data_IF_695212664773
#
_entry.id   IF_695212664773
#
_cell.length_a   1.000
_cell.length_b   1.000
_cell.length_c   1.000
_cell.angle_alpha   90.00
_cell.angle_beta   90.00
_cell.angle_gamma   90.00
#
_symmetry.space_group_name_H-M   'P 1'
#
loop_
_entity.id
_entity.type
_entity.pdbx_description
1 polymer ?
#
# COMPACT_ATOMS: atom_id res chain seq x y z
N UNK A 1 -42.42 16.80 20.80
CA UNK A 1 -41.39 16.76 21.57
C UNK A 1 -40.29 16.37 20.15
N UNK A 2 -39.27 17.41 20.28
CA UNK A 2 -38.47 17.27 18.83
C UNK A 2 -36.75 16.57 19.41
N UNK A 3 -36.63 15.81 19.20
CA UNK A 3 -35.29 14.56 19.78
C UNK A 3 -34.41 15.91 19.81
N UNK A 4 -33.50 15.85 21.05
CA UNK A 4 -31.93 17.10 21.14
C UNK A 4 -30.92 16.45 20.43
N UNK A 5 -30.42 16.59 19.53
CA UNK A 5 -29.22 16.28 18.89
C UNK A 5 -28.23 16.52 20.24
N UNK A 6 -27.67 15.27 20.15
CA UNK A 6 -26.46 15.81 21.55
C UNK A 6 -24.97 16.00 20.46
N UNK A 7 -24.67 17.28 20.95
CA UNK A 7 -23.65 18.15 20.32
C UNK A 7 -22.11 17.97 20.89
N UNK A 8 -22.27 16.86 21.85
CA UNK A 8 -21.09 16.28 22.57
C UNK A 8 -19.92 15.71 21.34
N UNK A 9 -20.27 15.12 20.65
CA UNK A 9 -19.21 15.06 19.56
C UNK A 9 -18.35 15.74 18.86
N UNK A 10 -19.20 17.03 18.49
CA UNK A 10 -18.69 18.24 17.78
C UNK A 10 -17.43 19.05 18.53
N UNK A 11 -17.93 18.69 20.04
CA UNK A 11 -17.01 19.25 21.15
C UNK A 11 -15.93 18.94 21.55
N UNK A 12 -16.05 17.58 21.31
CA UNK A 12 -14.78 16.73 21.21
C UNK A 12 -13.80 16.60 20.55
N UNK A 13 -14.11 16.86 19.07
CA UNK A 13 -13.21 16.56 18.06
C UNK A 13 -12.62 18.19 18.05
N UNK A 14 -13.66 19.59 17.94
CA UNK A 14 -12.54 20.47 18.51
C UNK A 14 -11.85 21.06 19.43
N UNK A 15 -12.20 20.12 20.77
CA UNK A 15 -11.20 20.37 21.92
C UNK A 15 -10.07 19.52 21.59
N UNK A 16 -9.74 18.22 20.86
CA UNK A 16 -8.97 17.21 20.35
C UNK A 16 -7.69 18.38 19.75
N UNK A 17 -8.82 18.93 18.69
CA UNK A 17 -8.06 19.58 17.49
C UNK A 17 -7.14 20.72 18.18
N UNK A 18 -7.94 21.33 19.01
CA UNK A 18 -7.08 22.73 19.59
C UNK A 18 -6.48 22.27 20.54
N UNK A 19 -6.26 20.48 21.60
CA UNK A 19 -5.54 20.15 22.33
C UNK A 19 -3.84 20.31 21.22
N UNK A 20 -3.99 19.46 20.11
CA UNK A 20 -2.91 18.91 19.51
C UNK A 20 -1.83 20.01 19.02
N UNK A 21 -2.71 21.63 18.26
CA UNK A 21 -2.09 22.69 17.61
C UNK A 21 -1.43 23.26 18.87
N UNK A 22 -2.32 23.18 19.95
CA UNK A 22 -1.18 23.84 21.22
C UNK A 22 0.03 23.56 21.93
N UNK A 23 0.29 22.04 21.30
CA UNK A 23 1.65 21.38 22.04
C UNK A 23 2.78 21.58 20.97
N UNK A 24 2.80 22.01 19.37
CA UNK A 24 3.42 22.98 18.90
C UNK A 24 4.13 24.53 19.00
N UNK A 25 3.21 25.39 19.79
CA UNK A 25 4.00 26.81 20.61
C UNK A 25 4.76 27.21 21.43
N UNK A 26 5.12 25.75 21.77
CA UNK A 26 6.56 25.68 23.05
C UNK A 26 7.72 25.80 22.71
N UNK A 27 8.19 25.92 21.54
CA UNK A 27 9.87 26.00 20.46
C UNK A 27 10.03 27.05 19.88
N UNK A 28 10.64 27.91 20.68
CA UNK A 28 11.36 29.12 19.75
C UNK A 28 11.39 28.78 18.00
N UNK A 29 10.88 29.31 17.25
CA UNK A 29 11.00 29.29 15.71
C UNK A 29 11.70 30.76 15.22
N UNK A 30 12.89 30.65 15.10
CA UNK A 30 13.21 31.57 14.15
C UNK A 30 13.03 31.28 12.92
N UNK A 31 12.13 32.10 11.85
CA UNK A 31 11.94 32.26 10.51
C UNK A 31 13.12 32.64 10.07
N UNK A 32 13.89 32.00 9.02
CA UNK A 32 14.50 31.97 8.34
C UNK A 32 13.74 32.20 7.01
N UNK A 33 13.55 33.11 6.31
CA UNK A 33 12.47 33.11 5.31
C UNK A 33 13.34 32.53 3.65
N UNK A 34 12.62 31.66 3.04
CA UNK A 34 12.92 31.29 2.15
C UNK A 34 13.26 31.69 0.71
N UNK A 35 14.17 32.21 0.46
CA UNK A 35 14.36 33.13 -0.84
C UNK A 35 16.40 33.16 -0.87
N UNK A 36 16.83 31.89 -0.67
CA UNK A 36 18.02 31.43 -1.15
C UNK A 36 18.62 30.16 -1.27
N UNK A 37 17.92 29.31 -2.37
CA UNK A 37 18.57 28.20 -2.83
C UNK A 37 17.70 28.02 -4.17
N UNK A 38 18.32 28.89 -5.19
CA UNK A 38 19.16 28.97 -6.42
C UNK A 38 20.13 29.26 -7.28
N UNK A 39 21.12 29.25 -6.43
CA UNK A 39 22.18 29.53 -7.14
C UNK A 39 23.56 28.96 -6.47
N UNK A 40 24.15 27.60 -6.29
CA UNK A 40 25.40 26.87 -6.52
C UNK A 40 25.49 25.69 -7.33
N UNK A 41 25.35 25.94 -8.57
CA UNK A 41 25.66 24.57 -9.44
C UNK A 41 26.42 25.69 -10.64
N UNK A 42 27.71 24.81 -11.07
CA UNK A 42 28.08 25.41 -11.59
C UNK A 42 29.55 26.27 -11.21
N UNK A 43 30.71 25.36 -10.84
CA UNK A 43 32.00 25.74 -11.53
C UNK A 43 32.95 25.08 -11.94
N UNK A 44 33.38 24.47 -13.06
CA UNK A 44 34.40 23.68 -13.36
C UNK A 44 35.98 23.65 -12.88
N UNK A 45 36.78 23.07 -12.03
CA UNK A 45 37.71 22.96 -11.63
C UNK A 45 38.74 21.87 -12.33
N UNK A 46 39.39 22.38 -13.20
CA UNK A 46 40.18 21.21 -14.06
C UNK A 46 41.44 20.81 -13.19
N UNK A 47 41.49 19.71 -12.82
CA UNK A 47 43.18 19.31 -12.44
C UNK A 47 43.49 18.10 -13.62
N UNK A 48 44.27 17.83 -14.01
CA UNK A 48 44.96 16.76 -14.55
C UNK A 48 45.78 16.53 -13.75
N UNK A 49 45.86 15.35 -13.43
CA UNK A 49 47.50 14.47 -13.44
C UNK A 49 46.86 12.84 -13.37
N UNK A 50 47.64 11.95 -14.03
CA UNK A 50 47.57 10.80 -14.58
C UNK A 50 47.77 9.51 -13.62
N UNK A 51 46.84 8.32 -13.62
CA UNK A 51 47.32 7.08 -12.71
C UNK A 51 46.17 6.14 -13.51
N UNK A 52 47.43 5.15 -14.14
CA UNK A 52 46.85 3.67 -14.53
C UNK A 52 46.09 3.47 -13.18
N UNK A 53 44.50 2.81 -13.35
CA UNK A 53 43.76 1.95 -12.61
C UNK A 53 42.71 0.96 -12.98
N UNK A 54 42.83 0.06 -13.48
CA UNK A 54 41.92 -0.85 -13.88
C UNK A 54 40.25 -0.30 -13.64
N UNK A 55 39.54 -0.20 -14.79
CA UNK A 55 38.11 -0.85 -14.70
C UNK A 55 37.61 -2.00 -13.66
N UNK A 56 36.36 -1.52 -12.97
CA UNK A 56 36.06 -2.65 -11.76
C UNK A 56 34.91 -2.29 -12.44
N UNK A 57 34.65 -2.92 -13.24
CA UNK A 57 33.19 -3.47 -13.95
C UNK A 57 32.41 -3.92 -12.65
N UNK A 58 31.73 -3.27 -11.50
CA UNK A 58 31.03 -3.14 -10.53
C UNK A 58 29.33 -3.38 -11.02
N UNK A 59 29.25 -4.64 -11.89
CA UNK A 59 27.83 -5.65 -12.05
C UNK A 59 27.43 -5.57 -10.51
N UNK A 60 26.49 -4.81 -10.28
CA UNK A 60 26.01 -5.33 -8.55
C UNK A 60 24.99 -6.70 -9.60
N UNK A 61 25.41 -7.71 -8.83
CA UNK A 61 25.05 -8.67 -8.83
C UNK A 61 23.54 -8.91 -8.27
N UNK A 62 22.61 -8.63 -9.07
CA UNK A 62 21.28 -8.64 -7.93
C UNK A 62 21.45 -10.07 -7.43
N UNK A 63 21.31 -10.46 -6.11
CA UNK A 63 20.99 -11.59 -5.49
C UNK A 63 20.11 -12.79 -5.74
N UNK A 64 19.27 -12.32 -7.16
CA UNK A 64 18.14 -13.00 -7.33
C UNK A 64 18.70 -14.46 -8.29
N UNK A 65 19.85 -14.81 -8.21
CA UNK A 65 20.48 -16.04 -8.77
C UNK A 65 19.97 -17.51 -8.60
N UNK A 66 18.77 -17.60 -9.95
CA UNK A 66 17.74 -18.67 -9.97
C UNK A 66 16.93 -19.06 -9.34
N UNK A 67 16.07 -17.89 -8.80
CA UNK A 67 14.92 -17.91 -8.73
C UNK A 67 14.06 -17.72 -9.64
N UNK A 68 13.06 -18.65 -9.85
CA UNK A 68 11.52 -19.04 -10.73
C UNK A 68 10.73 -18.09 -10.26
N UNK A 69 9.71 -17.43 -10.37
CA UNK A 69 8.01 -17.87 -9.98
C UNK A 69 7.54 -18.96 -9.96
N UNK A 70 6.86 -19.10 -8.96
CA UNK A 70 5.92 -20.41 -9.25
C UNK A 70 4.28 -19.93 -9.94
N UNK A 71 4.40 -18.40 -10.44
CA UNK A 71 3.51 -17.65 -11.12
C UNK A 71 3.94 -17.84 -12.42
N UNK A 72 3.00 -18.00 -13.38
CA UNK A 72 3.31 -17.58 -15.18
C UNK A 72 2.07 -16.78 -15.18
N UNK A 73 2.30 -15.27 -16.40
CA UNK A 73 1.10 -14.99 -16.96
C UNK A 73 0.36 -15.61 -17.70
N UNK A 74 -1.10 -14.99 -17.25
CA UNK A 74 -1.94 -16.06 -17.96
C UNK A 74 -2.52 -14.92 -19.14
N UNK A 75 -3.04 -13.93 -18.11
CA UNK A 75 -3.68 -13.10 -19.22
C UNK A 75 -3.78 -11.80 -19.05
N UNK A 76 -3.82 -11.02 -19.59
CA UNK A 76 -3.82 -9.69 -19.29
C UNK A 76 -5.43 -8.72 -20.01
N UNK A 77 -6.04 -7.57 -19.46
CA UNK A 77 -6.60 -6.34 -19.75
C UNK A 77 -5.82 -5.15 -20.05
N UNK A 78 -6.38 -4.05 -20.53
CA UNK A 78 -6.14 -2.83 -20.53
C UNK A 78 -7.30 -1.53 -20.19
N UNK A 79 -7.61 -0.58 -19.37
CA UNK A 79 -8.29 0.14 -19.31
C UNK A 79 -8.16 1.38 -19.90
N UNK A 80 -8.88 2.17 -20.04
CA UNK A 80 -8.92 3.56 -20.91
C UNK A 80 -7.46 4.72 -19.85
N UNK A 81 -7.73 4.94 -18.83
CA UNK A 81 -6.90 5.54 -18.04
C UNK A 81 -6.19 4.78 -17.34
N UNK A 82 -5.07 5.56 -16.78
CA UNK A 82 -4.23 5.10 -15.42
C UNK A 82 -4.78 4.68 -14.32
N UNK A 83 -4.18 3.38 -13.15
CA UNK A 83 -5.03 2.43 -12.70
C UNK A 83 -4.69 3.46 -10.83
N UNK A 84 -5.62 3.98 -10.37
CA UNK A 84 -4.85 4.57 -9.14
C UNK A 84 -4.58 3.57 -7.74
N UNK A 85 -6.26 2.57 -8.39
CA UNK A 85 -6.46 1.12 -7.35
C UNK A 85 -7.46 -0.08 -8.39
N UNK A 86 -7.14 -0.88 -6.89
CA UNK A 86 -8.17 -1.55 -7.37
C UNK A 86 -8.65 -2.93 -6.27
N UNK A 87 -9.61 -3.74 -6.37
CA UNK A 87 -10.11 -4.21 -5.77
C UNK A 87 -11.31 -5.33 -6.05
N UNK A 88 -11.33 -6.88 -5.12
CA UNK A 88 -12.10 -7.71 -5.61
C UNK A 88 -13.48 -7.47 -4.93
N UNK A 89 -14.60 -7.52 -5.16
CA UNK A 89 -16.31 -8.26 -4.88
C UNK A 89 -16.48 -9.10 -5.58
N UNK A 90 -16.69 -10.56 -4.49
CA UNK A 90 -16.49 -11.57 -5.11
C UNK A 90 -16.15 -12.14 -6.59
N UNK A 91 -17.12 -12.10 -7.38
CA UNK A 91 -16.54 -12.55 -9.14
C UNK A 91 -16.60 -11.06 -10.22
N UNK A 92 -15.75 -9.70 -9.22
CA UNK A 92 -16.20 -8.54 -10.11
C UNK A 92 -14.75 -8.22 -9.86
N UNK A 93 -14.66 -7.37 -10.63
CA UNK A 93 -12.71 -6.03 -10.48
C UNK A 93 -13.53 -4.78 -10.25
N UNK A 94 -13.48 -4.77 -9.16
CA UNK A 94 -13.39 -2.98 -9.29
C UNK A 94 -12.39 -2.22 -9.25
N UNK A 95 -12.20 -1.23 -10.48
CA UNK A 95 -11.21 -0.45 -10.75
C UNK A 95 -11.06 1.12 -10.88
N UNK A 96 -10.64 1.58 -9.71
CA UNK A 96 -10.16 2.90 -9.62
C UNK A 96 -9.41 3.81 -10.70
N UNK A 97 -9.69 4.74 -11.95
CA UNK A 97 -9.02 5.23 -12.37
C UNK A 97 -9.76 7.21 -11.85
N UNK A 98 -8.84 8.10 -12.56
CA UNK A 98 -8.49 9.41 -11.66
C UNK A 98 -9.69 9.79 -11.11
N UNK A 99 -10.78 9.52 -11.91
CA UNK A 99 -12.22 10.77 -11.59
C UNK A 99 -13.10 9.37 -11.89
N UNK A 100 -12.99 7.92 -11.65
CA UNK A 100 -13.85 6.98 -12.35
C UNK A 100 -13.68 5.57 -11.45
N UNK A 101 -14.93 5.24 -11.21
CA UNK A 101 -15.04 3.81 -10.80
C UNK A 101 -15.38 2.95 -12.15
N UNK A 102 -14.70 1.41 -12.59
CA UNK A 102 -15.46 0.62 -13.19
C UNK A 102 -15.25 -0.54 -12.98
N UNK A 103 -16.57 -0.89 -13.11
CA UNK A 103 -16.60 -2.82 -12.48
C UNK A 103 -16.60 -3.40 -14.18
N UNK A 104 -15.85 -4.49 -13.66
CA UNK A 104 -15.35 -5.47 -14.57
C UNK A 104 -15.64 -6.81 -14.13
N UNK A 105 -16.02 -7.90 -15.18
CA UNK A 105 -15.72 -9.49 -14.50
C UNK A 105 -14.33 -9.94 -14.90
N UNK A 106 -13.95 -11.54 -14.57
CA UNK A 106 -12.68 -11.63 -14.04
C UNK A 106 -11.85 -11.53 -15.62
N UNK A 107 -13.12 -11.90 -16.43
CA UNK A 107 -12.51 -11.96 -17.80
C UNK A 107 -11.95 -10.61 -18.51
N UNK A 108 -11.96 -9.37 -18.05
CA UNK A 108 -12.01 -8.37 -17.81
C UNK A 108 -12.93 -7.28 -19.00
N UNK A 109 -14.12 -7.98 -18.88
CA UNK A 109 -15.78 -7.49 -19.85
C UNK A 109 -15.64 -6.18 -19.08
N UNK A 110 -15.95 -4.96 -19.42
CA UNK A 110 -16.35 -3.64 -18.53
C UNK A 110 -18.31 -4.51 -18.70
N UNK A 111 -18.68 -4.03 -17.00
CA UNK A 111 -19.99 -4.77 -16.67
C UNK A 111 -20.56 -3.18 -16.39
N UNK A 112 -20.03 -2.09 -15.98
CA UNK A 112 -20.18 -0.81 -15.68
C UNK A 112 -19.57 0.27 -15.23
N UNK A 113 -19.88 1.29 -15.40
CA UNK A 113 -18.66 2.85 -14.66
C UNK A 113 -19.35 3.91 -13.73
N UNK A 114 -18.98 4.47 -13.34
CA UNK A 114 -19.89 5.74 -12.25
C UNK A 114 -18.83 7.02 -12.26
N UNK A 115 -18.78 8.07 -12.13
CA UNK A 115 -17.92 8.79 -12.53
C UNK A 115 -17.96 8.94 -10.50
N UNK A 116 -16.49 9.80 -10.21
CA UNK A 116 -16.28 9.77 -8.55
C UNK A 116 -15.70 11.25 -8.36
N UNK A 117 -15.85 11.87 -9.19
CA UNK A 117 -15.72 13.46 -9.28
C UNK A 117 -14.04 14.08 -8.75
N UNK A 118 -13.56 13.45 -8.34
CA UNK A 118 -12.06 13.70 -8.23
C UNK A 118 -10.86 12.69 -8.61
N UNK A 119 -9.39 12.96 -8.31
CA UNK A 119 -8.52 12.31 -7.95
C UNK A 119 -8.43 10.97 -6.89
N UNK A 120 -8.62 10.07 -7.53
CA UNK A 120 -8.92 8.63 -6.62
C UNK A 120 -7.20 8.43 -6.09
N UNK A 121 -7.09 7.75 -4.92
CA UNK A 121 -5.93 7.44 -4.12
C UNK A 121 -5.84 6.03 -3.95
N UNK A 122 -6.84 5.41 -3.34
CA UNK A 122 -7.21 4.12 -3.37
C UNK A 122 -8.70 3.71 -3.33
N UNK A 123 -8.66 2.00 -3.54
CA UNK A 123 -10.53 1.79 -3.11
C UNK A 123 -10.03 0.17 -2.55
N UNK A 124 -11.17 0.29 -1.92
CA UNK A 124 -11.09 -0.62 -1.37
C UNK A 124 -12.87 -1.39 -1.15
N UNK A 125 -13.59 -2.39 -1.45
CA UNK A 125 -14.75 -2.83 -1.96
C UNK A 125 -14.90 -4.14 -0.56
N UNK A 126 -15.84 -3.82 0.34
CA UNK A 126 -16.29 -4.37 1.68
C UNK A 126 -18.15 -5.11 1.35
N UNK A 127 -18.26 -5.94 1.45
CA UNK A 127 -19.91 -6.14 1.32
C UNK A 127 -20.28 -5.95 -0.13
N UNK A 128 -21.21 -5.08 -0.37
CA UNK A 128 -21.74 -4.26 -1.25
C UNK A 128 -21.65 -2.93 -1.35
N UNK A 129 -20.83 -2.36 -0.61
CA UNK A 129 -20.28 -1.11 -0.58
C UNK A 129 -18.76 -0.77 -1.01
N UNK A 130 -18.60 0.17 -1.76
CA UNK A 130 -17.02 0.71 -2.35
C UNK A 130 -16.82 1.67 -1.78
N UNK A 131 -15.55 1.87 -1.10
CA UNK A 131 -15.02 2.76 -0.25
C UNK A 131 -14.08 3.65 -1.27
N UNK A 132 -13.80 4.32 -1.59
CA UNK A 132 -13.25 5.65 -2.45
C UNK A 132 -12.40 6.18 -1.22
N UNK A 133 -10.99 6.28 -2.00
CA UNK A 133 -10.20 7.42 -0.75
C UNK A 133 -9.97 8.18 -1.98
N UNK A 134 -9.86 9.72 -1.29
CA UNK A 134 -9.13 10.78 -1.88
C UNK A 134 -8.41 11.73 -1.15
N UNK A 135 -7.61 12.33 -1.05
CA UNK A 135 -6.57 13.06 -0.53
C UNK A 135 -6.89 13.59 0.62
N UNK A 136 -7.97 13.97 1.08
CA UNK A 136 -8.79 14.82 1.75
C UNK A 136 -10.27 14.52 2.19
N UNK A 137 -10.57 13.10 1.53
CA UNK A 137 -12.26 12.83 1.87
C UNK A 137 -12.17 11.48 1.55
N UNK A 138 -13.11 10.68 2.32
CA UNK A 138 -13.90 9.37 1.42
C UNK A 138 -14.70 9.17 1.76
N UNK A 139 -15.20 9.11 0.60
CA UNK A 139 -16.87 8.47 -0.15
C UNK A 139 -17.18 7.05 -0.21
N UNK A 140 -18.13 6.77 -0.21
CA UNK A 140 -18.65 5.13 0.45
C UNK A 140 -19.71 5.54 -0.85
N UNK A 141 -19.41 4.67 -2.05
CA UNK A 141 -20.82 4.26 -3.15
C UNK A 141 -21.48 2.65 -2.85
N UNK A 142 -22.66 2.81 -3.53
CA UNK A 142 -23.09 1.11 -3.53
C UNK A 142 -22.36 0.87 -4.94
N UNK A 143 -22.80 -1.41 -4.92
CA UNK A 143 -22.10 -1.50 -6.15
C UNK A 143 -22.48 -0.71 -7.50
N UNK A 144 -23.72 -0.26 -6.97
CA UNK A 144 -24.04 0.68 -9.21
C UNK A 144 -23.54 1.95 -9.02
N UNK A 145 -23.01 2.68 -7.98
CA UNK A 145 -22.17 3.86 -8.09
C UNK A 145 -23.41 4.95 -7.27
N UNK A 146 -24.15 4.04 -6.44
CA UNK A 146 -24.80 5.50 -5.73
C UNK A 146 -23.86 6.02 -4.72
N UNK A 147 -23.94 7.10 -4.43
CA UNK A 147 -23.13 7.71 -2.80
C UNK A 147 -24.15 7.87 -1.91
N UNK A 148 -23.57 6.76 -1.03
CA UNK A 148 -24.15 6.55 0.46
C UNK A 148 -23.90 7.18 1.09
N UNK A 149 -22.28 7.80 1.45
CA UNK A 149 -21.63 8.54 2.55
C UNK A 149 -20.69 9.36 1.48
N UNK A 150 -20.23 10.39 2.43
CA UNK A 150 -19.13 11.22 2.42
C UNK A 150 -18.46 11.66 3.70
N UNK A 151 -17.58 11.37 4.04
CA UNK A 151 -16.51 11.45 5.08
C UNK A 151 -15.04 12.69 4.42
N UNK A 152 -15.20 13.84 5.14
CA UNK A 152 -14.01 14.49 5.46
C UNK A 152 -12.85 14.16 5.87
N UNK A 153 -11.54 14.78 5.52
CA UNK A 153 -10.53 14.12 6.23
C UNK A 153 -10.43 14.98 7.80
N UNK A 154 -9.76 14.18 8.92
CA UNK A 154 -9.68 14.19 9.78
C UNK A 154 -9.11 15.90 10.90
N UNK A 155 -8.02 16.04 9.43
CA UNK A 155 -7.26 17.60 9.79
C UNK A 155 -7.63 17.96 8.30
N UNK A 156 -6.85 19.48 8.16
CA UNK A 156 -7.03 20.18 7.20
C UNK A 156 -5.77 20.02 6.15
N UNK A 157 -4.73 19.58 7.16
CA UNK A 157 -2.94 19.37 5.97
C UNK A 157 -3.51 18.00 5.87
N UNK A 158 -3.77 16.86 6.02
CA UNK A 158 -4.02 15.75 5.85
C UNK A 158 -3.82 15.18 4.14
N UNK A 159 -3.27 13.99 4.03
CA UNK A 159 -3.11 13.59 2.68
C UNK A 159 -3.11 12.08 2.42
N UNK A 160 -4.18 11.85 2.14
CA UNK A 160 -4.23 10.22 2.73
C UNK A 160 -3.79 9.69 1.31
N UNK A 161 -2.97 8.71 1.92
CA UNK A 161 -2.45 7.25 0.95
C UNK A 161 -3.21 6.28 0.82
N UNK A 162 -3.94 5.35 1.14
CA UNK A 162 -4.37 3.84 1.80
C UNK A 162 -5.69 3.57 2.64
N UNK A 163 -6.42 2.62 2.48
CA UNK A 163 -7.00 2.67 3.33
C UNK A 163 -7.17 1.25 3.69
N UNK A 164 -7.95 0.79 4.86
CA UNK A 164 -7.99 -1.04 4.87
C UNK A 164 -9.37 -0.76 5.37
N UNK A 165 -10.66 -1.74 5.17
CA UNK A 165 -12.11 -1.83 6.01
C UNK A 165 -11.38 -2.90 7.04
N UNK A 166 -12.19 -2.80 8.37
CA UNK A 166 -12.10 -4.10 9.19
C UNK A 166 -13.64 -3.88 9.83
N UNK A 167 -14.03 -4.77 10.44
CA UNK A 167 -15.30 -4.94 11.36
C UNK A 167 -15.74 -4.03 12.28
N UNK A 168 -16.70 -3.40 11.74
CA UNK A 168 -17.16 -1.52 12.30
C UNK A 168 -16.37 -0.76 12.27
N UNK A 169 -15.12 -0.85 11.68
CA UNK A 169 -14.32 0.12 11.70
C UNK A 169 -13.54 0.30 9.98
N UNK A 170 -12.82 1.83 9.68
CA UNK A 170 -11.99 2.03 8.45
C UNK A 170 -10.96 2.53 9.04
N UNK A 171 -9.55 2.43 8.92
CA UNK A 171 -8.67 2.40 8.56
C UNK A 171 -8.06 3.68 7.93
N UNK A 172 -7.10 4.61 7.59
CA UNK A 172 -6.64 5.45 6.72
C UNK A 172 -5.15 5.86 6.85
N UNK A 173 -4.34 5.54 6.46
CA UNK A 173 -3.07 6.32 6.56
C UNK A 173 -2.92 7.47 5.91
N UNK A 174 -2.39 8.28 6.54
CA UNK A 174 -2.60 9.86 6.53
C UNK A 174 -0.79 10.13 6.52
N UNK A 175 -0.09 10.79 5.35
CA UNK A 175 1.09 10.65 4.83
C UNK A 175 1.51 11.96 5.50
N UNK A 176 1.00 13.23 5.40
CA UNK A 176 1.27 14.97 6.16
C UNK A 176 1.07 14.81 7.68
N UNK A 177 -0.21 14.14 7.72
CA UNK A 177 0.26 14.26 9.41
C UNK A 177 1.12 12.45 10.12
N UNK A 178 1.58 11.88 9.26
CA UNK A 178 2.20 10.93 9.67
C UNK A 178 1.50 9.19 10.27
N UNK A 179 0.56 9.41 10.66
CA UNK A 179 -0.32 8.75 11.29
C UNK A 179 -1.46 7.66 10.83
N UNK A 180 -1.89 6.73 11.46
CA UNK A 180 -3.59 6.06 10.99
C UNK A 180 -4.31 6.61 11.34
N UNK A 181 -5.71 7.37 10.34
CA UNK A 181 -6.89 7.89 10.89
C UNK A 181 -7.93 6.62 11.28
N UNK A 182 -8.22 6.09 12.24
CA UNK A 182 -9.17 5.23 12.54
C UNK A 182 -10.57 5.96 12.54
N UNK A 183 -11.65 5.89 11.84
CA UNK A 183 -12.92 5.62 11.90
C UNK A 183 -13.69 4.19 11.97
N UNK A 184 -15.36 5.07 12.40
CA UNK A 184 -16.51 4.19 12.37
C UNK A 184 -16.60 3.52 11.22
N UNK A 185 -17.20 2.70 10.40
CA UNK A 185 -17.93 2.60 9.27
C UNK A 185 -18.87 3.27 8.96
N UNK A 186 -19.42 4.03 9.43
CA UNK A 186 -20.16 5.17 9.76
C UNK A 186 -19.49 6.55 9.76
N UNK A 187 -18.61 6.79 9.37
CA UNK A 187 -17.89 8.08 8.98
C UNK A 187 -17.47 8.57 10.16
N UNK A 188 -17.80 8.50 11.24
CA UNK A 188 -17.40 9.11 12.70
C UNK A 188 -15.73 8.74 13.22
N UNK A 189 -14.81 9.80 13.32
CA UNK A 189 -13.45 9.53 13.50
C UNK A 189 -13.46 9.11 15.46
N UNK A 190 -12.66 8.20 15.59
CA UNK A 190 -12.36 7.30 16.69
C UNK A 190 -10.86 8.60 17.13
N UNK A 191 -10.11 7.71 16.42
CA UNK A 191 -8.77 8.05 17.29
C UNK A 191 -7.38 8.64 15.84
N UNK A 192 -6.83 8.89 16.37
CA UNK A 192 -5.19 8.93 15.57
C UNK A 192 -4.05 7.58 15.86
N UNK A 193 -3.72 6.48 15.62
CA UNK A 193 -2.73 5.58 15.76
C UNK A 193 -1.27 5.91 15.26
N UNK A 194 -0.64 5.95 16.03
CA UNK A 194 0.83 6.43 16.02
C UNK A 194 1.91 5.15 16.23
N UNK A 195 2.74 5.16 15.26
CA UNK A 195 3.76 4.12 15.61
C UNK A 195 4.66 4.52 16.25
N UNK A 196 5.19 3.14 17.46
CA UNK A 196 5.92 3.78 18.47
C UNK A 196 7.38 4.24 18.45
N UNK A 197 8.01 4.24 17.46
CA UNK A 197 9.31 4.88 16.51
C UNK A 197 9.05 6.17 15.46
N UNK A 198 7.33 6.73 15.41
CA UNK A 198 7.27 7.26 15.13
C UNK A 198 7.19 6.83 13.19
N UNK A 199 6.09 7.23 11.95
CA UNK A 199 6.24 6.66 10.36
C UNK A 199 7.24 7.72 9.83
N UNK A 200 7.90 7.00 9.28
CA UNK A 200 8.73 7.54 8.16
C UNK A 200 7.85 7.93 6.55
N UNK A 201 7.52 8.26 5.92
CA UNK A 201 6.74 8.07 4.91
C UNK A 201 7.18 9.52 3.64
N UNK A 202 8.48 8.25 3.39
CA UNK A 202 8.80 9.38 1.91
C UNK A 202 8.51 9.03 0.77
N UNK A 203 7.86 9.62 0.12
CA UNK A 203 7.67 9.69 -1.36
C UNK A 203 5.86 8.99 -1.19
N UNK A 204 5.32 9.10 -0.41
CA UNK A 204 3.23 8.95 -0.19
C UNK A 204 3.56 7.50 -0.15
N UNK A 205 4.00 6.42 0.14
CA UNK A 205 3.79 5.17 -0.09
C UNK A 205 3.42 4.31 1.47
N UNK A 206 2.67 4.68 1.56
CA UNK A 206 2.04 4.23 2.91
C UNK A 206 0.39 3.36 3.08
N UNK A 207 1.07 1.75 2.59
CA UNK A 207 -0.08 0.88 2.62
C UNK A 207 -0.04 0.28 3.96
N UNK A 208 -1.64 -0.23 3.65
CA UNK A 208 -2.70 -0.61 4.90
C UNK A 208 -3.24 -1.96 4.71
N UNK A 209 -3.33 -2.87 5.15
CA UNK A 209 -4.38 -3.77 4.87
C UNK A 209 -4.75 -4.54 6.25
N UNK A 210 -6.20 -4.59 6.27
CA UNK A 210 -6.64 -5.97 7.54
C UNK A 210 -6.33 -6.93 7.69
N UNK A 211 -5.94 -8.17 8.48
CA UNK A 211 -6.16 -9.43 8.52
C UNK A 211 -6.27 -10.21 9.88
N UNK A 212 -7.25 -11.06 9.93
CA UNK A 212 -7.51 -11.35 10.78
C UNK A 212 -7.77 -11.08 12.32
N UNK A 213 -8.22 -9.99 12.33
CA UNK A 213 -8.48 -8.83 13.46
C UNK A 213 -7.69 -8.74 13.60
N UNK A 214 -6.55 -8.20 13.01
CA UNK A 214 -5.80 -6.71 12.63
C UNK A 214 -5.22 -5.96 11.59
N UNK A 215 -4.38 -4.74 11.70
CA UNK A 215 -4.19 -3.94 11.54
C UNK A 215 -2.78 -4.16 10.90
N UNK A 216 -2.09 -4.59 9.45
CA UNK A 216 -0.99 -4.33 9.35
C UNK A 216 -0.45 -3.05 8.60
N UNK A 217 0.52 -2.57 8.62
CA UNK A 217 0.77 -0.77 7.92
C UNK A 217 2.51 -0.88 7.51
N UNK A 218 2.48 -0.18 6.28
CA UNK A 218 3.89 -0.31 5.96
C UNK A 218 4.28 1.09 6.54
N UNK A 219 5.58 0.88 7.09
CA UNK A 219 6.34 2.18 7.58
C UNK A 219 7.99 1.98 6.58
N UNK A 220 7.82 2.55 5.67
CA UNK A 220 8.82 2.52 4.28
C UNK A 220 9.84 2.94 4.66
N UNK A 221 9.92 3.82 4.82
CA UNK A 221 11.29 5.11 5.79
C UNK A 221 12.03 4.22 6.60
N UNK A 222 11.33 3.18 7.81
CA UNK A 222 11.76 2.49 8.47
C UNK A 222 12.11 0.59 7.45
N UNK A 223 11.39 0.30 6.86
CA UNK A 223 11.81 -0.71 6.35
C UNK A 223 10.89 -1.81 6.94
N UNK A 224 10.03 -1.48 7.83
CA UNK A 224 9.13 -2.52 8.11
C UNK A 224 7.77 -2.40 8.00
N UNK A 225 7.12 -3.77 8.22
CA UNK A 225 5.20 -3.79 8.10
C UNK A 225 5.27 -3.95 10.09
N UNK A 226 4.27 -2.78 10.21
CA UNK A 226 3.97 -2.79 11.71
C UNK A 226 2.38 -3.39 11.40
N UNK A 227 2.00 -4.10 12.57
CA UNK A 227 1.00 -4.34 13.22
C UNK A 227 0.73 -4.35 14.43
N UNK A 228 -0.71 -3.77 14.33
CA UNK A 228 -1.80 -3.29 15.54
C UNK A 228 -2.87 -4.09 15.64
N UNK A 229 -3.74 -4.31 16.89
CA UNK A 229 -4.98 -4.59 17.16
C UNK A 229 -6.05 -3.08 16.61
N UNK A 230 -7.07 -3.86 16.50
CA UNK A 230 -8.18 -2.75 16.10
C UNK A 230 -7.98 -1.50 16.94
N UNK A 231 -8.28 -1.55 18.10
CA UNK A 231 -8.09 -0.33 18.99
C UNK A 231 -7.08 0.46 18.90
N UNK A 232 -6.11 0.17 17.95
CA UNK A 232 -4.45 0.64 17.42
C UNK A 232 -3.46 0.87 18.69
N UNK A 233 -3.57 -0.68 18.83
CA UNK A 233 -2.12 -0.82 19.86
C UNK A 233 -1.28 -1.15 19.15
N UNK A 234 0.28 -1.31 19.22
CA UNK A 234 1.05 -2.02 18.86
C UNK A 234 1.07 -3.06 19.30
N UNK A 235 1.36 -3.87 18.14
CA UNK A 235 1.99 -5.64 18.74
C UNK A 235 2.68 -6.16 18.17
N UNK A 236 3.55 -5.59 17.02
CA UNK A 236 4.38 -6.10 16.56
C UNK A 236 5.54 -5.34 15.44
N UNK A 237 6.66 -5.48 15.07
CA UNK A 237 6.91 -5.02 13.59
C UNK A 237 7.93 -6.25 13.34
N UNK A 238 7.98 -6.27 11.76
CA UNK A 238 9.24 -7.00 11.22
C UNK A 238 9.94 -6.48 9.57
N UNK A 239 10.63 -7.01 9.25
CA UNK A 239 11.00 -6.10 7.94
C UNK A 239 12.28 -5.48 8.13
N UNK A 240 13.78 -5.33 7.37
CA UNK A 240 14.65 -4.72 7.84
C UNK A 240 15.13 -4.34 6.28
N UNK A 241 16.22 -3.19 5.90
CA UNK A 241 16.65 -2.90 4.85
C UNK A 241 17.51 -3.74 4.83
N UNK A 242 17.68 -3.74 3.17
CA UNK A 242 18.62 -4.64 2.12
C UNK A 242 18.05 -5.54 0.73
N UNK A 243 18.91 -5.57 0.10
CA UNK A 243 18.81 -5.93 -1.26
C UNK A 243 18.54 -7.70 -1.25
N UNK A 244 18.39 -8.27 -0.14
CA UNK A 244 18.29 -9.59 -0.20
C UNK A 244 17.01 -10.18 0.11
N UNK A 245 16.48 -11.26 -0.38
CA UNK A 245 15.11 -12.09 -0.44
C UNK A 245 14.77 -11.49 1.16
N UNK A 246 13.44 -11.32 1.33
CA UNK A 246 13.33 -11.15 2.58
C UNK A 246 13.42 -9.93 3.46
N UNK A 247 14.24 -9.01 2.85
CA UNK A 247 14.50 -7.67 3.21
C UNK A 247 13.74 -6.68 2.05
N UNK A 248 13.61 -5.06 2.69
CA UNK A 248 12.84 -4.02 1.83
C UNK A 248 14.38 -3.05 1.17
N UNK A 249 14.38 -3.40 0.06
CA UNK A 249 14.95 -2.30 -0.38
C UNK A 249 15.17 -0.85 -0.94
N UNK A 250 16.05 0.12 -1.26
CA UNK A 250 15.72 1.11 -1.32
C UNK A 250 15.49 2.51 -0.13
N UNK A 251 14.58 3.10 0.07
CA UNK A 251 14.44 4.22 0.61
C UNK A 251 12.72 4.63 1.08
N UNK A 252 12.08 3.31 0.59
CA UNK A 252 10.59 3.81 0.77
C UNK A 252 10.11 2.11 0.46
N UNK A 253 10.11 1.49 0.84
CA UNK A 253 9.76 0.02 1.30
C UNK A 253 9.19 -0.42 1.92
N UNK A 254 8.08 -1.27 2.36
CA UNK A 254 6.93 -2.06 1.37
C UNK A 254 6.39 -0.70 0.81
N UNK A 255 5.43 -1.12 -0.32
CA UNK A 255 4.63 0.30 -0.68
C UNK A 255 3.28 -0.28 -0.65
N UNK A 256 3.01 -1.44 -1.09
CA UNK A 256 1.64 -1.97 -1.08
C UNK A 256 1.89 -3.68 -0.19
N UNK A 257 0.63 -3.36 0.71
CA UNK A 257 0.09 -4.66 1.09
C UNK A 257 -1.06 -5.06 1.65
N UNK A 258 -1.54 -6.31 1.15
CA UNK A 258 -2.31 -7.58 1.07
C UNK A 258 -1.92 -8.74 1.92
N UNK A 259 -3.47 -9.00 2.03
CA UNK A 259 -3.55 -10.35 3.37
C UNK A 259 -4.11 -11.64 2.64
N UNK A 260 -3.63 -12.55 2.58
CA UNK A 260 -4.32 -14.10 1.65
C UNK A 260 -4.27 -14.98 1.73
N UNK A 261 -5.05 -15.93 2.29
CA UNK A 261 -4.31 -17.06 3.01
C UNK A 261 -3.55 -17.68 4.27
N UNK A 262 -3.90 -16.08 5.13
CA UNK A 262 -3.21 -16.25 6.67
C UNK A 262 -1.58 -15.74 6.08
N UNK A 263 -1.17 -14.92 5.48
CA UNK A 263 0.26 -14.67 4.68
C UNK A 263 -0.51 -13.18 4.54
N UNK A 264 0.72 -11.94 4.78
CA UNK A 264 1.22 -10.60 4.33
C UNK A 264 2.04 -11.16 3.02
N UNK A 265 1.70 -10.32 2.23
CA UNK A 265 2.00 -10.04 1.32
C UNK A 265 2.66 -8.43 0.76
N UNK A 266 3.77 -8.40 0.23
CA UNK A 266 3.88 -7.04 0.13
C UNK A 266 4.91 -6.73 -1.29
N UNK A 267 4.08 -5.29 -1.97
CA UNK A 267 4.82 -4.96 -2.87
C UNK A 267 6.07 -4.26 -2.60
N UNK A 268 7.29 -4.09 -3.64
CA UNK A 268 8.51 -3.45 -3.20
C UNK A 268 8.77 -2.75 -4.53
N UNK A 269 9.51 -1.45 -4.85
CA UNK A 269 10.02 -0.88 -5.78
C UNK A 269 11.42 -0.60 -5.57
N UNK A 270 12.41 -0.33 -6.83
CA UNK A 270 13.90 -0.47 -6.61
C UNK A 270 14.49 -1.95 -7.11
N UNK A 271 13.91 -2.65 -6.28
CA UNK A 271 13.88 -4.46 -7.02
C UNK A 271 12.61 -4.67 -6.73
N UNK A 272 11.76 -4.45 -7.88
CA UNK A 272 10.50 -4.89 -8.16
C UNK A 272 10.24 -6.53 -7.57
N UNK A 273 9.34 -6.47 -7.16
CA UNK A 273 8.59 -7.91 -6.53
C UNK A 273 7.83 -7.75 -5.33
N UNK A 274 7.03 -9.24 -5.46
CA UNK A 274 5.95 -9.27 -4.79
C UNK A 274 6.45 -10.25 -3.55
N UNK A 275 6.27 -10.00 -2.37
CA UNK A 275 6.85 -11.09 -1.48
C UNK A 275 6.03 -11.88 -0.74
N UNK A 276 5.94 -12.85 0.31
CA UNK A 276 5.52 -13.22 1.35
C UNK A 276 5.81 -13.48 2.72
N UNK A 277 5.03 -13.52 3.15
CA UNK A 277 5.19 -13.28 4.83
C UNK A 277 4.68 -13.63 5.50
N UNK A 278 5.31 -14.75 7.17
CA UNK A 278 3.66 -14.96 7.92
C UNK A 278 3.51 -13.76 8.16
N UNK A 279 2.40 -13.77 9.48
CA UNK A 279 1.77 -12.21 10.28
C UNK A 279 2.92 -12.48 11.39
N UNK A 280 4.03 -12.90 11.67
CA UNK A 280 5.06 -12.86 12.67
C UNK A 280 6.07 -12.16 11.89
N UNK A 281 6.19 -12.32 10.46
CA UNK A 281 6.85 -11.65 9.63
C UNK A 281 8.49 -12.83 9.55
N UNK A 282 7.95 -13.60 9.20
CA UNK A 282 8.74 -14.82 8.43
C UNK A 282 9.05 -14.93 6.97
N UNK A 283 9.85 -14.22 6.55
CA UNK A 283 10.12 -14.71 5.07
C UNK A 283 9.37 -16.19 4.65
N UNK A 284 8.76 -15.89 3.84
CA UNK A 284 8.27 -17.37 3.33
C UNK A 284 9.13 -17.31 1.63
N UNK A 285 8.56 -16.79 0.49
CA UNK A 285 8.87 -16.83 -1.06
C UNK A 285 8.93 -15.27 -1.35
N UNK A 286 9.22 -15.54 -2.46
CA UNK A 286 8.92 -14.07 -3.29
C UNK A 286 7.71 -15.08 -4.57
N UNK A 287 6.94 -14.19 -4.67
CA UNK A 287 5.94 -14.69 -5.44
C UNK A 287 5.87 -14.37 -6.95
N UNK A 288 6.88 -12.89 -6.90
CA UNK A 288 6.85 -12.57 -8.60
C UNK A 288 7.90 -11.42 -8.21
N UNK A 289 9.05 -11.79 -9.64
CA UNK A 289 10.17 -11.24 -9.16
C UNK A 289 10.31 -10.22 -10.26
N UNK A 290 11.40 -9.91 -10.09
CA UNK A 290 11.44 -8.09 -11.08
C UNK A 290 11.22 -8.39 -12.54
N UNK A 291 12.14 -9.52 -13.19
CA UNK A 291 11.95 -10.19 -14.67
C UNK A 291 10.43 -10.05 -14.74
N UNK A 292 9.29 -10.95 -14.01
CA UNK A 292 8.15 -11.44 -14.46
C UNK A 292 7.25 -10.38 -14.27
N UNK A 293 7.72 -9.01 -13.21
CA UNK A 293 6.74 -7.97 -12.78
C UNK A 293 7.68 -6.94 -14.72
N UNK A 294 8.83 -7.44 -15.43
CA UNK A 294 8.78 -6.02 -16.08
C UNK A 294 9.82 -5.42 -16.09
N UNK A 295 10.65 -5.11 -14.28
CA UNK A 295 11.68 -4.28 -14.45
C UNK A 295 11.08 -3.02 -13.82
N UNK A 296 12.44 -1.99 -13.97
CA UNK A 296 11.93 -0.96 -13.43
C UNK A 296 11.82 -0.33 -12.03
N UNK A 297 11.53 1.11 -11.63
CA UNK A 297 11.76 1.07 -10.33
C UNK A 297 10.48 1.85 -9.98
N UNK A 298 9.46 1.02 -9.72
CA UNK A 298 8.24 1.01 -9.48
C UNK A 298 7.47 -0.21 -8.95
N UNK A 299 6.69 0.65 -7.81
CA UNK A 299 6.29 -0.46 -7.02
C UNK A 299 4.62 -0.92 -7.77
N UNK A 300 4.10 -2.01 -7.56
CA UNK A 300 3.17 -2.40 -8.71
C UNK A 300 1.90 -2.35 -7.56
N UNK A 301 0.39 -1.72 -7.55
CA UNK A 301 -0.72 -2.64 -7.02
C UNK A 301 -0.77 -4.08 -7.29
N UNK A 302 -1.13 -4.57 -6.58
CA UNK A 302 -1.48 -5.70 -6.35
C UNK A 302 -2.17 -6.48 -5.65
N UNK A 303 -3.13 -7.44 -6.11
CA UNK A 303 -4.14 -8.20 -5.13
C UNK A 303 -4.46 -9.84 -5.48
N UNK A 304 -4.62 -10.86 -4.24
CA UNK A 304 -4.78 -12.17 -4.33
C UNK A 304 -5.98 -12.62 -4.41
N UNK A 305 -6.41 -13.61 -5.45
CA UNK A 305 -7.71 -14.02 -5.34
C UNK A 305 -7.21 -15.43 -5.78
N UNK A 306 -7.52 -16.04 -5.19
CA UNK A 306 -7.30 -18.06 -4.63
C UNK A 306 -5.91 -18.52 -5.50
N UNK A 307 -5.92 -18.64 -6.37
CA UNK A 307 -4.57 -18.79 -6.85
C UNK A 307 -3.86 -18.31 -8.17
N UNK A 308 -4.43 -17.05 -8.36
CA UNK A 308 -4.02 -15.95 -8.74
C UNK A 308 -3.51 -14.83 -8.35
N UNK A 309 -2.66 -14.14 -8.97
CA UNK A 309 -1.80 -12.76 -8.74
C UNK A 309 -2.41 -11.62 -9.65
N UNK A 310 -3.21 -10.51 -9.23
CA UNK A 310 -3.61 -9.73 -10.30
C UNK A 310 -2.42 -8.51 -9.89
N UNK A 311 -1.87 -7.52 -10.47
CA UNK A 311 -1.39 -6.52 -10.69
C UNK A 311 -1.51 -5.52 -11.70
N UNK A 312 -1.70 -4.47 -10.96
CA UNK A 312 -1.80 -2.95 -11.85
C UNK A 312 -0.54 -2.53 -12.41
N UNK A 313 -0.55 -1.84 -13.46
CA UNK A 313 0.74 -1.47 -13.95
C UNK A 313 0.28 -0.33 -15.06
N UNK A 314 0.07 0.60 -14.93
CA UNK A 314 0.06 1.85 -15.87
C UNK A 314 -2.12 1.59 -15.85
N UNK A 315 -2.00 1.30 -16.74
CA UNK A 315 -3.26 1.18 -17.41
C UNK A 315 -3.39 -0.29 -17.72
N UNK A 316 -2.77 -1.15 -17.29
CA UNK A 316 -2.95 -2.59 -17.49
C UNK A 316 -3.05 -3.48 -16.24
N UNK A 317 -4.02 -4.37 -16.39
CA UNK A 317 -3.94 -5.56 -15.43
C UNK A 317 -3.44 -6.93 -16.01
N UNK A 318 -2.81 -7.43 -15.25
CA UNK A 318 -2.04 -8.49 -15.90
C UNK A 318 -2.42 -9.60 -14.89
N UNK A 319 -2.88 -10.57 -15.17
CA UNK A 319 -3.43 -11.86 -14.22
C UNK A 319 -2.18 -13.13 -14.53
N UNK A 320 -1.78 -13.27 -13.18
CA UNK A 320 -0.27 -14.59 -12.85
C UNK A 320 -1.28 -15.68 -12.54
N UNK A 321 -1.32 -16.75 -12.75
CA UNK A 321 -1.89 -17.80 -12.45
C UNK A 321 -1.04 -18.73 -12.21
N UNK A 322 -1.22 -19.48 -10.91
CA UNK A 322 -0.07 -20.19 -9.93
C UNK A 322 -0.10 -21.71 -11.02
N UNK A 323 1.19 -22.07 -10.91
CA UNK A 323 1.72 -23.20 -12.31
C UNK A 323 2.23 -24.22 -11.24
N UNK A 324 1.85 -25.20 -11.12
CA UNK A 324 2.49 -26.11 -10.04
C UNK A 324 3.76 -27.14 -11.07
N UNK A 325 3.98 -26.95 -12.17
CA UNK A 325 5.20 -27.56 -12.74
C UNK A 325 5.88 -26.29 -12.24
N UNK A 326 5.86 -25.18 -12.56
CA UNK A 326 7.01 -24.36 -12.29
C UNK A 326 7.10 -24.38 -10.87
N UNK A 327 6.67 -24.71 -10.03
CA UNK A 327 6.21 -24.66 -8.61
C UNK A 327 7.32 -26.32 -8.13
N UNK A 328 6.95 -26.94 -8.41
CA UNK A 328 7.85 -28.38 -8.46
C UNK A 328 9.54 -28.30 -9.05
N UNK A 329 9.35 -27.73 -9.31
CA UNK A 329 11.04 -26.70 -10.33
C UNK A 329 11.41 -25.95 -9.44
N UNK A 330 11.22 -25.33 -8.82
CA UNK A 330 11.23 -23.80 -7.91
C UNK A 330 11.65 -24.88 -6.63
N UNK A 331 11.21 -25.77 -5.96
CA UNK A 331 11.03 -26.21 -4.69
C UNK A 331 12.45 -26.44 -4.08
N UNK A 332 12.86 -25.41 -3.68
CA UNK A 332 14.76 -25.34 -3.12
C UNK A 332 13.89 -26.91 -1.85
N UNK A 333 15.29 -27.10 -1.80
CA UNK A 333 15.65 -28.43 -1.09
C UNK A 333 15.78 -28.41 0.66
N UNK A 334 15.23 -27.13 0.51
CA UNK A 334 14.77 -26.96 1.93
C UNK A 334 13.50 -26.16 2.46
N UNK A 335 12.65 -26.28 1.76
CA UNK A 335 11.27 -25.88 1.88
C UNK A 335 10.14 -27.03 2.14
N UNK A 336 9.97 -26.95 3.14
CA UNK A 336 9.07 -27.96 4.42
C UNK A 336 7.70 -28.30 3.44
N UNK A 337 7.60 -29.40 3.15
CA UNK A 337 6.16 -30.13 2.24
C UNK A 337 5.11 -29.15 2.58
N UNK A 338 4.64 -28.22 3.52
CA UNK A 338 4.29 -27.48 4.65
C UNK A 338 3.35 -26.09 3.93
N UNK A 339 4.37 -26.09 3.15
CA UNK A 339 3.79 -24.41 2.47
C UNK A 339 2.13 -24.15 2.78
N UNK A 340 1.93 -23.31 3.44
CA UNK A 340 0.59 -22.59 3.42
C UNK A 340 -0.05 -22.64 1.69
N UNK A 341 0.25 -22.22 0.64
CA UNK A 341 0.32 -21.84 -0.23
C UNK A 341 -0.27 -23.09 -1.05
N UNK A 342 0.70 -24.52 -1.07
CA UNK A 342 -0.08 -25.83 -1.14
C UNK A 342 -1.11 -25.96 -0.10
N UNK A 343 -1.39 -25.73 0.97
CA UNK A 343 -2.76 -26.28 1.17
C UNK A 343 -3.91 -25.54 0.82
N UNK A 344 -4.13 -24.56 0.49
CA UNK A 344 -4.97 -23.64 -0.46
C UNK A 344 -5.53 -24.50 -1.93
N UNK A 345 -4.67 -25.34 -2.11
CA UNK A 345 -5.31 -26.18 -3.41
C UNK A 345 -6.02 -27.21 -3.48
N UNK A 346 -6.17 -27.90 -1.98
CA UNK A 346 -7.26 -29.29 -1.90
C UNK A 346 -8.84 -28.61 -2.33
N UNK A 347 -8.85 -28.39 -3.45
CA UNK A 347 -10.24 -28.00 -4.46
C UNK A 347 -11.36 -29.94 -3.53
#
# INVERSE_FOLDING_TARGET
MKPEINNNHELSRRKFLRTCGSVVAGGSILAVSGVLMHKILVQPENHSAGGNGSQSDSSVQSGEGGFKSPYKLASSFKTTDPIEGFEFSGDRLIVATSKKVSVYDLSGNLLHQFAAGDTIRDIVAEKEMIYVLYPTRIEVFSMTGERLREWEACSEESDYCSLAVAPGFVFVTDAANKNICKYTTGGGFVKFIQSPEGFIVPSYSFGITYANGSIFCSNPGRHKVENYTLEGEFIASFGKSGAAAGSFCGCCNPVYLSFNAGEIITSEKGIPRISCYSPEGEFRTILLDSKSLGGGNVAFDFKVNKDKIYVAAKNKISTFQYDLQAAEETACSSCSVDCPLRKGINI
#
